data_IF_091127100488
#
_entry.id   IF_091127100488
#
_cell.length_a   1.000
_cell.length_b   1.000
_cell.length_c   1.000
_cell.angle_alpha   90.00
_cell.angle_beta   90.00
_cell.angle_gamma   90.00
#
_symmetry.space_group_name_H-M   'P 1'
#
loop_
_entity.id
_entity.type
_entity.pdbx_description
1 polymer ?
#
# COMPACT_ATOMS: atom_id res chain seq x y z
N UNK A 1 12.74 -26.38 -7.45
CA UNK A 1 12.86 -24.39 -7.83
C UNK A 1 12.11 -24.01 -8.81
N UNK A 2 12.08 -22.43 -7.90
CA UNK A 2 11.16 -21.50 -8.57
C UNK A 2 11.99 -20.86 -9.22
N UNK A 3 11.64 -20.52 -10.69
CA UNK A 3 12.58 -19.57 -11.83
C UNK A 3 12.10 -17.95 -10.95
N UNK A 4 13.17 -17.17 -10.96
CA UNK A 4 12.62 -15.81 -10.81
C UNK A 4 13.74 -14.98 -12.25
N UNK A 5 12.94 -14.42 -12.68
CA UNK A 5 13.80 -13.44 -13.82
C UNK A 5 13.38 -11.89 -13.21
N UNK A 6 14.48 -10.97 -13.38
CA UNK A 6 14.84 -9.78 -13.07
C UNK A 6 14.80 -8.84 -14.25
N UNK A 7 14.80 -7.97 -14.77
CA UNK A 7 14.78 -7.03 -15.67
C UNK A 7 15.29 -5.63 -14.80
N UNK A 8 16.64 -5.49 -15.08
CA UNK A 8 16.97 -3.48 -14.47
C UNK A 8 17.10 -2.97 -15.18
N UNK A 9 16.79 -2.23 -16.17
CA UNK A 9 16.68 -1.53 -17.36
C UNK A 9 17.29 -2.38 -18.37
N UNK A 10 18.72 -2.58 -18.94
CA UNK A 10 18.88 -3.61 -19.69
C UNK A 10 19.58 -4.69 -19.41
N UNK A 11 20.10 -4.84 -17.81
CA UNK A 11 20.07 -6.17 -17.82
C UNK A 11 18.94 -7.20 -17.29
N UNK A 12 19.15 -8.60 -17.51
CA UNK A 12 18.43 -9.48 -17.04
C UNK A 12 19.09 -10.88 -16.19
N UNK A 13 18.16 -10.77 -15.10
CA UNK A 13 19.07 -11.75 -14.62
C UNK A 13 18.22 -12.72 -14.13
N UNK A 14 18.56 -14.26 -14.35
CA UNK A 14 17.92 -15.04 -14.21
C UNK A 14 18.37 -16.27 -12.97
N UNK A 15 17.55 -16.48 -12.25
CA UNK A 15 17.83 -17.30 -10.81
C UNK A 15 16.79 -18.43 -10.13
N UNK A 16 17.14 -18.87 -9.78
CA UNK A 16 15.89 -19.69 -8.98
C UNK A 16 16.21 -20.73 -7.81
N UNK A 17 15.15 -20.29 -7.23
CA UNK A 17 15.13 -20.31 -5.85
C UNK A 17 14.27 -21.51 -5.17
N UNK A 18 14.18 -21.76 -4.00
CA UNK A 18 14.03 -22.99 -3.44
C UNK A 18 12.24 -22.82 -3.17
N UNK A 19 11.58 -23.57 -3.15
CA UNK A 19 10.07 -23.66 -2.51
C UNK A 19 9.42 -24.12 -1.36
N UNK A 20 9.85 -22.77 -0.99
CA UNK A 20 9.60 -22.85 1.23
C UNK A 20 9.21 -21.99 1.66
N UNK A 21 8.14 -21.88 2.16
CA UNK A 21 6.93 -20.81 2.39
C UNK A 21 7.65 -19.94 3.11
N UNK A 22 8.71 -19.75 3.44
CA UNK A 22 9.83 -18.81 4.63
C UNK A 22 10.85 -18.24 3.19
N UNK A 23 11.46 -19.20 2.87
CA UNK A 23 13.23 -19.01 1.94
C UNK A 23 12.57 -18.46 0.68
N UNK A 24 11.41 -18.55 0.32
CA UNK A 24 11.13 -18.26 -1.08
C UNK A 24 10.99 -16.80 -0.78
N UNK A 25 10.24 -15.98 -0.03
CA UNK A 25 9.76 -14.41 -0.39
C UNK A 25 11.50 -13.82 -0.19
N UNK A 26 12.24 -14.05 0.82
CA UNK A 26 13.36 -13.47 1.38
C UNK A 26 14.08 -14.03 0.49
N UNK A 27 14.41 -14.75 -0.59
CA UNK A 27 15.51 -15.17 -1.56
C UNK A 27 15.15 -14.18 -2.97
N UNK A 28 13.63 -13.53 -2.98
CA UNK A 28 12.94 -13.08 -4.35
C UNK A 28 13.28 -11.52 -3.79
N UNK A 29 13.20 -11.10 -2.29
CA UNK A 29 13.60 -9.57 -2.00
C UNK A 29 15.28 -9.32 -2.19
N UNK A 30 15.80 -10.35 -1.47
CA UNK A 30 17.96 -10.50 -1.60
C UNK A 30 17.89 -10.04 -3.07
N UNK A 31 17.44 -11.14 -3.98
CA UNK A 31 17.32 -11.05 -5.69
C UNK A 31 17.09 -10.22 -6.44
N UNK A 32 16.04 -9.11 -5.69
CA UNK A 32 16.01 -7.85 -6.23
C UNK A 32 17.01 -6.60 -6.05
N UNK A 33 16.56 -7.08 -4.67
CA UNK A 33 18.06 -5.73 -4.03
C UNK A 33 18.99 -5.94 -4.60
N UNK A 34 19.63 -7.09 -4.76
CA UNK A 34 21.32 -7.15 -5.18
C UNK A 34 21.05 -6.85 -7.18
N UNK A 35 19.61 -7.45 -7.48
CA UNK A 35 20.05 -6.45 -8.72
C UNK A 35 19.85 -5.02 -9.34
N UNK A 36 19.28 -4.87 -8.34
CA UNK A 36 19.16 -3.25 -7.86
C UNK A 36 20.22 -2.51 -8.07
N UNK A 37 20.83 -3.38 -6.87
CA UNK A 37 22.16 -2.47 -6.23
C UNK A 37 23.57 -2.48 -7.37
N UNK A 38 23.45 -3.96 -8.31
CA UNK A 38 24.63 -4.27 -9.20
C UNK A 38 24.61 -3.24 -10.20
N UNK A 39 23.46 -2.95 -10.68
CA UNK A 39 22.69 -1.96 -11.89
C UNK A 39 22.91 -0.73 -11.85
N UNK A 40 21.82 -0.08 -10.58
CA UNK A 40 21.38 1.30 -10.44
C UNK A 40 22.73 2.20 -9.11
N UNK A 41 22.38 3.36 -8.73
CA UNK A 41 22.42 3.84 -7.68
C UNK A 41 22.33 3.90 -6.47
N UNK A 42 22.56 3.27 -5.88
CA UNK A 42 22.35 2.53 -4.49
C UNK A 42 21.99 4.07 -3.35
N UNK A 43 22.75 4.55 -3.74
CA UNK A 43 22.67 6.11 -2.86
C UNK A 43 22.06 7.17 -3.21
N UNK A 44 21.43 7.84 -2.57
CA UNK A 44 20.19 8.82 -2.68
C UNK A 44 18.88 8.69 -3.10
N UNK A 45 18.55 9.84 -3.25
CA UNK A 45 16.72 9.82 -3.63
C UNK A 45 17.05 9.05 -4.68
N UNK A 46 15.83 8.24 -4.89
CA UNK A 46 15.82 7.57 -6.52
C UNK A 46 14.08 6.83 -6.11
N UNK A 47 13.34 6.55 -7.32
CA UNK A 47 12.15 6.39 -7.57
C UNK A 47 11.91 4.92 -8.83
N UNK A 48 11.60 3.67 -8.21
CA UNK A 48 11.77 2.91 -8.97
C UNK A 48 10.46 2.03 -9.06
N UNK A 49 9.78 2.21 -10.74
CA UNK A 49 8.45 1.53 -11.08
C UNK A 49 8.93 -0.02 -10.96
N UNK A 50 8.22 -1.34 -10.27
CA UNK A 50 8.26 -2.74 -10.03
C UNK A 50 7.19 -3.25 -10.72
N UNK A 51 7.35 -3.48 -11.95
CA UNK A 51 5.87 -4.06 -12.99
C UNK A 51 6.36 -5.49 -12.95
N UNK A 52 5.47 -6.27 -13.01
CA UNK A 52 5.97 -8.04 -13.37
C UNK A 52 4.62 -8.64 -12.46
N UNK A 53 4.70 -10.19 -12.63
CA UNK A 53 3.60 -10.97 -12.51
C UNK A 53 4.50 -12.10 -11.19
N UNK A 54 3.72 -12.69 -10.65
CA UNK A 54 4.23 -13.89 -9.79
C UNK A 54 3.00 -14.76 -9.78
N UNK A 55 3.20 -16.14 -10.68
CA UNK A 55 2.47 -17.10 -11.00
C UNK A 55 2.60 -17.97 -10.25
N UNK A 56 1.23 -18.26 -9.60
CA UNK A 56 1.26 -19.20 -9.12
C UNK A 56 -0.03 -20.79 -9.37
N UNK A 57 -0.09 -21.62 -8.41
CA UNK A 57 -0.67 -22.94 -9.19
C UNK A 57 -1.94 -22.85 -9.81
N UNK A 58 -2.89 -21.92 -8.86
CA UNK A 58 -4.03 -21.51 -9.07
C UNK A 58 -4.45 -20.11 -9.87
N UNK A 59 -3.47 -19.30 -10.14
CA UNK A 59 -3.39 -17.94 -10.89
C UNK A 59 -2.34 -17.21 -10.81
N UNK A 60 -2.36 -16.07 -11.08
CA UNK A 60 -1.02 -14.74 -11.16
C UNK A 60 -1.81 -13.69 -10.22
N UNK A 61 -0.43 -13.07 -9.79
CA UNK A 61 -0.81 -11.72 -9.07
C UNK A 61 0.48 -10.46 -9.87
N UNK A 62 -0.72 -9.73 -10.51
CA UNK A 62 0.45 -8.52 -10.77
C UNK A 62 0.76 -7.69 -10.26
N UNK A 63 2.08 -7.32 -10.47
CA UNK A 63 2.87 -6.29 -9.54
C UNK A 63 2.85 -5.15 -10.53
N UNK A 64 2.43 -3.88 -9.88
CA UNK A 64 2.48 -2.68 -10.47
C UNK A 64 2.67 -1.80 -9.83
N UNK A 65 4.11 -1.20 -8.90
CA UNK A 65 3.78 -0.66 -7.97
C UNK A 65 4.91 0.37 -7.81
N UNK A 66 5.08 2.09 -7.23
CA UNK A 66 5.93 2.53 -7.61
C UNK A 66 6.47 3.19 -6.00
N UNK A 67 7.93 2.97 -5.79
CA UNK A 67 8.65 3.19 -4.36
C UNK A 67 9.63 4.03 -4.84
N UNK A 68 9.10 5.77 -3.91
CA UNK A 68 9.78 6.43 -4.06
C UNK A 68 10.64 7.12 -2.56
N UNK A 69 11.58 7.79 -2.38
CA UNK A 69 12.17 8.28 -1.31
C UNK A 69 13.42 8.51 -1.50
N UNK A 70 14.15 9.06 -0.23
CA UNK A 70 14.81 9.42 -0.35
C UNK A 70 16.28 8.93 0.36
N UNK A 71 16.13 7.35 1.04
CA UNK A 71 16.96 6.58 1.44
C UNK A 71 16.02 4.97 1.40
N UNK A 72 17.01 4.32 0.94
CA UNK A 72 16.92 2.77 0.78
C UNK A 72 15.58 2.68 0.08
N UNK A 73 15.73 3.06 -0.98
CA UNK A 73 14.05 2.67 -1.71
C UNK A 73 14.29 1.33 -2.46
N UNK A 74 15.79 1.26 -2.92
CA UNK A 74 16.01 0.15 -3.25
C UNK A 74 15.44 -1.67 -2.08
N UNK A 75 15.86 -1.62 -1.06
CA UNK A 75 15.62 -2.39 0.00
C UNK A 75 13.43 -1.99 -0.21
N UNK A 76 12.92 -1.19 0.47
CA UNK A 76 11.72 -1.04 0.18
C UNK A 76 11.05 -1.62 -0.57
N UNK A 77 11.30 -1.47 -2.73
CA UNK A 77 11.29 -2.03 -3.62
C UNK A 77 10.71 -3.49 -3.53
N UNK A 78 12.24 -4.12 -3.01
CA UNK A 78 12.60 -5.32 -3.06
C UNK A 78 11.56 -6.35 -2.07
N UNK A 79 11.47 -5.31 -0.82
CA UNK A 79 10.27 -5.70 -0.03
C UNK A 79 8.88 -5.83 -0.78
N UNK A 80 8.46 -4.90 -1.41
CA UNK A 80 7.69 -4.91 -2.09
C UNK A 80 7.40 -5.81 -3.19
N UNK A 81 8.44 -6.66 -3.82
CA UNK A 81 8.09 -7.42 -4.32
C UNK A 81 7.87 -9.07 -3.20
N UNK A 82 8.36 -9.15 -2.44
CA UNK A 82 9.12 -10.46 -1.37
C UNK A 82 7.38 -10.37 -0.82
N UNK A 83 7.15 -9.07 -0.37
CA UNK A 83 5.61 -8.98 0.50
C UNK A 83 4.47 -9.64 -0.22
N UNK A 84 4.33 -9.41 -1.13
CA UNK A 84 2.97 -10.80 -1.92
C UNK A 84 3.30 -11.93 -2.20
N UNK A 85 4.67 -12.33 -2.75
CA UNK A 85 4.52 -13.58 -2.43
C UNK A 85 4.89 -14.24 -1.09
N UNK A 86 4.95 -13.76 0.39
CA UNK A 86 4.97 -14.12 1.64
C UNK A 86 3.46 -14.11 1.70
N UNK A 87 2.81 -13.38 1.90
CA UNK A 87 1.02 -13.31 1.53
C UNK A 87 0.45 -14.42 1.27
N UNK A 88 0.81 -15.17 0.11
CA UNK A 88 0.36 -16.11 -0.87
C UNK A 88 0.95 -17.04 -0.49
N UNK A 89 2.30 -17.23 0.38
CA UNK A 89 2.64 -18.33 0.97
C UNK A 89 2.37 -19.51 1.70
N UNK A 90 2.15 -17.81 2.92
CA UNK A 90 1.67 -18.11 4.32
C UNK A 90 0.27 -18.71 4.44
N UNK A 91 -0.57 -18.73 3.23
CA UNK A 91 -1.91 -18.99 3.34
C UNK A 91 -1.51 -20.59 3.91
N UNK A 92 -0.83 -21.33 3.39
CA UNK A 92 -0.97 -22.64 2.80
C UNK A 92 -1.61 -23.61 1.81
N UNK A 93 -2.16 -22.76 0.91
CA UNK A 93 -2.62 -23.34 0.13
C UNK A 93 -2.23 -23.98 -1.01
N UNK A 94 -2.58 -25.28 -1.20
CA UNK A 94 -1.58 -26.10 -2.80
C UNK A 94 -1.72 -25.23 -4.02
N UNK A 95 -2.96 -24.46 -4.21
CA UNK A 95 -3.21 -23.61 -4.99
C UNK A 95 -2.04 -22.08 -5.46
N UNK A 96 -1.45 -21.95 -4.29
CA UNK A 96 -0.53 -20.59 -4.15
C UNK A 96 0.80 -21.37 -3.94
N UNK A 97 0.94 -22.71 -4.38
CA UNK A 97 2.55 -23.04 -5.04
C UNK A 97 2.94 -22.06 -5.78
N UNK A 98 3.90 -21.11 -5.54
CA UNK A 98 4.85 -20.45 -6.54
C UNK A 98 5.34 -21.38 -8.05
N UNK A 99 4.76 -20.95 -8.98
CA UNK A 99 5.32 -21.35 -10.24
C UNK A 99 6.48 -20.88 -11.06
N UNK A 100 6.37 -19.48 -11.07
CA UNK A 100 7.62 -18.71 -11.61
C UNK A 100 6.84 -16.87 -11.40
N UNK A 101 8.17 -16.26 -11.15
CA UNK A 101 8.10 -15.24 -10.77
C UNK A 101 9.04 -13.97 -11.79
N UNK A 102 8.55 -13.11 -12.49
CA UNK A 102 8.95 -12.17 -13.66
C UNK A 102 8.54 -10.47 -12.91
N UNK A 103 10.39 -10.34 -12.67
CA UNK A 103 10.06 -8.89 -12.22
C UNK A 103 11.20 -7.40 -13.26
N UNK A 104 10.28 -6.85 -13.25
CA UNK A 104 10.62 -5.25 -14.73
C UNK A 104 10.61 -4.39 -13.46
N UNK A 105 12.21 -4.00 -12.97
CA UNK A 105 12.48 -2.83 -12.20
C UNK A 105 12.94 -1.67 -13.30
N UNK A 106 12.39 -0.72 -13.43
CA UNK A 106 12.80 0.59 -13.94
C UNK A 106 12.74 1.53 -13.20
N UNK A 107 14.22 2.33 -13.44
CA UNK A 107 14.46 3.90 -12.82
C UNK A 107 13.17 4.80 -13.48
N UNK A 108 12.11 5.59 -12.34
CA UNK A 108 11.41 6.70 -12.79
C UNK A 108 12.32 8.06 -12.70
N UNK A 109 12.18 8.43 -14.07
CA UNK A 109 12.33 10.13 -14.09
C UNK A 109 11.78 10.90 -13.59
N UNK A 110 12.17 11.99 -12.61
CA UNK A 110 10.82 12.92 -12.02
C UNK A 110 10.53 13.59 -12.63
N UNK A 111 10.51 13.87 -14.42
CA UNK A 111 9.54 14.35 -15.31
C UNK A 111 7.98 13.52 -15.14
N UNK A 112 8.08 12.18 -14.68
CA UNK A 112 6.56 11.53 -15.08
C UNK A 112 6.38 11.27 -13.68
N UNK A 113 7.05 11.55 -12.56
CA UNK A 113 6.29 11.84 -10.78
C UNK A 113 5.86 13.12 -10.31
N UNK A 114 4.53 12.92 -9.20
CA UNK A 114 4.06 13.56 -8.21
C UNK A 114 4.44 13.36 -7.15
N UNK A 115 5.20 13.95 -6.24
CA UNK A 115 5.31 13.73 -5.01
C UNK A 115 4.52 14.61 -4.34
N UNK A 116 4.02 13.89 -2.80
CA UNK A 116 2.84 14.61 -2.02
C UNK A 116 3.40 15.50 -1.17
N UNK A 117 2.83 16.42 -1.36
CA UNK A 117 3.80 17.80 -0.90
C UNK A 117 3.54 18.11 0.56
N UNK A 118 2.33 18.22 0.32
CA UNK A 118 1.54 18.48 1.96
C UNK A 118 -0.12 17.88 1.65
N UNK A 119 -0.89 18.10 2.69
CA UNK A 119 -2.18 18.17 2.85
C UNK A 119 -3.02 19.27 4.05
N UNK A 120 -3.69 20.36 3.38
CA UNK A 120 -4.49 20.89 4.02
C UNK A 120 -6.23 20.69 4.47
N UNK A 121 -6.08 20.90 5.49
CA UNK A 121 -7.74 20.87 5.87
C UNK A 121 -7.96 21.77 6.65
N UNK A 122 -9.42 22.20 7.11
CA UNK A 122 -9.81 23.12 8.63
C UNK A 122 -9.20 22.17 9.45
N UNK A 123 -8.79 23.32 10.74
CA UNK A 123 -8.63 23.19 12.27
C UNK A 123 -10.11 22.17 12.69
N UNK A 124 -10.88 22.74 12.25
CA UNK A 124 -12.03 22.38 13.32
C UNK A 124 -12.97 22.19 12.84
N UNK A 125 -14.14 21.45 12.80
CA UNK A 125 -15.29 20.62 12.13
C UNK A 125 -16.56 20.65 12.89
N UNK A 126 -17.40 20.61 12.46
CA UNK A 126 -18.64 19.92 13.52
C UNK A 126 -19.54 18.92 12.15
N UNK A 127 -20.14 17.92 13.15
CA UNK A 127 -20.97 17.07 12.36
C UNK A 127 -21.66 17.39 11.34
N UNK A 128 -21.67 17.10 10.52
CA UNK A 128 -22.04 17.24 8.99
C UNK A 128 -21.86 18.80 8.39
N UNK A 129 -20.57 18.68 8.74
CA UNK A 129 -20.18 20.21 7.61
C UNK A 129 -19.59 19.56 6.62
N UNK A 130 -19.29 20.21 5.36
CA UNK A 130 -18.90 20.02 4.05
C UNK A 130 -17.66 20.74 4.24
N UNK A 131 -16.25 19.64 4.15
CA UNK A 131 -14.84 19.86 4.00
C UNK A 131 -13.92 20.05 2.64
N UNK A 132 -13.27 20.93 2.26
CA UNK A 132 -12.72 21.18 1.02
C UNK A 132 -11.11 20.04 1.89
N UNK A 133 -10.68 19.16 1.53
CA UNK A 133 -8.86 18.92 1.66
C UNK A 133 -8.46 19.46 0.08
N UNK A 134 -7.30 20.03 0.57
CA UNK A 134 -6.80 20.23 -0.34
C UNK A 134 -5.15 19.29 -0.39
N UNK A 135 -4.73 18.69 -1.45
CA UNK A 135 -3.53 17.57 -1.63
C UNK A 135 -2.53 18.52 -2.55
N UNK A 136 -1.49 18.97 -1.88
CA UNK A 136 -0.18 19.48 -2.60
C UNK A 136 0.21 18.98 -3.49
N UNK A 137 0.88 18.68 -4.54
CA UNK A 137 1.99 18.04 -5.44
C UNK A 137 2.68 18.85 -5.60
N UNK A 138 4.48 18.44 -5.90
CA UNK A 138 5.21 18.46 -5.89
C UNK A 138 5.91 17.89 -7.63
N UNK A 139 5.72 18.28 -8.66
CA UNK A 139 6.42 17.76 -9.65
C UNK A 139 7.77 18.05 -10.68
N UNK A 140 8.07 18.16 -11.59
CA UNK A 140 9.07 18.41 -12.39
C UNK A 140 9.42 19.80 -12.25
N UNK A 141 10.78 19.77 -12.12
CA UNK A 141 11.30 21.13 -11.99
C UNK A 141 10.59 21.99 -10.61
N UNK A 142 10.37 21.29 -8.98
CA UNK A 142 9.45 22.18 -8.37
C UNK A 142 8.13 22.60 -8.89
N UNK A 143 7.65 22.02 -10.30
CA UNK A 143 6.02 23.02 -10.49
C UNK A 143 4.79 22.07 -9.24
N UNK A 144 4.33 22.90 -9.18
CA UNK A 144 3.74 23.02 -7.91
C UNK A 144 2.37 22.83 -8.29
N UNK A 145 1.53 21.90 -7.63
CA UNK A 145 0.20 21.67 -8.53
C UNK A 145 -0.63 20.93 -6.79
N UNK A 146 -2.39 21.60 -7.36
CA UNK A 146 -2.72 21.33 -6.35
C UNK A 146 -4.20 20.69 -6.32
N UNK A 147 -5.07 19.61 -5.53
CA UNK A 147 -6.14 19.08 -6.14
C UNK A 147 -6.92 19.11 -4.19
N UNK A 148 -8.14 19.66 -5.08
CA UNK A 148 -9.18 20.01 -3.78
C UNK A 148 -10.35 18.19 -3.98
N UNK A 149 -10.47 17.87 -2.72
CA UNK A 149 -11.24 16.82 -2.75
C UNK A 149 -12.16 17.21 -1.70
N UNK A 150 -13.58 16.70 -1.81
CA UNK A 150 -14.67 16.94 -0.63
C UNK A 150 -15.27 15.72 0.08
N UNK A 151 -15.24 16.61 1.24
CA UNK A 151 -15.20 15.74 2.74
C UNK A 151 -16.47 15.91 3.21
N UNK A 152 -17.60 15.36 3.36
CA UNK A 152 -18.38 15.16 4.35
C UNK A 152 -18.21 14.43 5.78
N UNK A 153 -18.22 15.61 6.68
CA UNK A 153 -18.16 15.12 7.83
C UNK A 153 -19.48 14.03 8.61
N UNK A 154 -19.66 13.32 8.86
CA UNK A 154 -20.51 11.98 9.35
C UNK A 154 -21.56 13.12 9.98
N UNK A 155 -22.85 13.23 10.20
CA UNK A 155 -23.55 13.66 10.93
C UNK A 155 -23.64 13.31 12.04
N UNK A 156 -23.22 12.15 12.32
CA UNK A 156 -23.21 10.98 14.05
C UNK A 156 -21.96 11.18 14.09
N UNK A 157 -20.73 11.81 13.95
CA UNK A 157 -19.42 11.82 13.93
C UNK A 157 -19.05 12.29 15.65
N UNK A 158 -18.40 11.31 16.37
CA UNK A 158 -18.29 11.84 17.96
C UNK A 158 -17.13 12.85 17.69
N UNK A 159 -17.00 13.84 19.12
CA UNK A 159 -16.16 14.90 18.78
C UNK A 159 -14.99 13.90 19.17
N UNK A 160 -13.67 14.71 19.15
CA UNK A 160 -12.19 14.34 19.27
C UNK A 160 -11.70 15.05 17.35
N UNK A 161 -10.42 14.06 17.73
CA UNK A 161 -9.40 14.43 15.78
C UNK A 161 -9.45 13.18 15.10
N UNK A 162 -9.78 13.20 13.83
CA UNK A 162 -9.79 13.29 12.89
C UNK A 162 -8.39 13.13 12.03
N UNK A 163 -8.05 12.18 11.76
CA UNK A 163 -6.64 12.43 10.95
C UNK A 163 -7.14 12.18 9.27
N UNK A 164 -6.09 12.83 8.67
CA UNK A 164 -6.14 13.17 7.19
C UNK A 164 -5.00 12.69 6.62
N UNK A 165 -4.98 11.97 5.66
CA UNK A 165 -4.22 10.91 4.74
C UNK A 165 -3.88 11.18 3.99
N UNK A 166 -2.93 12.30 3.15
CA UNK A 166 -3.14 11.89 1.88
C UNK A 166 -1.29 10.95 1.66
N UNK A 167 -1.69 9.84 0.60
CA UNK A 167 -0.95 8.82 0.56
C UNK A 167 -0.71 8.46 -1.03
N UNK A 168 0.50 7.79 -1.33
CA UNK A 168 0.31 7.20 -2.32
C UNK A 168 0.00 5.77 -2.31
N UNK A 169 0.41 4.81 -3.16
CA UNK A 169 -0.30 3.20 -3.38
C UNK A 169 0.73 2.38 -2.75
N UNK A 170 1.68 2.76 -2.45
CA UNK A 170 2.54 1.89 -1.94
C UNK A 170 2.27 1.57 -0.41
N UNK A 171 1.89 2.91 0.03
CA UNK A 171 1.38 3.15 2.26
C UNK A 171 0.51 2.07 2.06
N UNK A 172 -0.56 2.81 1.03
CA UNK A 172 -2.20 1.82 1.33
C UNK A 172 -1.80 0.84 1.64
N UNK A 173 -1.29 0.14 0.53
CA UNK A 173 -1.10 -1.26 0.23
C UNK A 173 -0.10 -1.73 1.26
N UNK A 174 0.45 -1.31 1.84
CA UNK A 174 0.95 -1.96 2.89
C UNK A 174 0.14 -1.72 3.83
N UNK A 175 -0.46 -0.99 4.33
CA UNK A 175 -1.79 -0.94 5.71
C UNK A 175 -2.58 -2.22 5.61
N UNK A 176 -3.31 -2.38 3.98
CA UNK A 176 -4.09 -3.14 3.90
C UNK A 176 -3.65 -4.54 4.28
N UNK A 177 -2.66 -4.76 3.62
CA UNK A 177 -1.22 -6.25 3.70
C UNK A 177 -1.55 -6.91 5.32
N UNK A 178 -1.03 -5.35 5.88
CA UNK A 178 -0.83 -5.74 7.48
C UNK A 178 -2.21 -5.99 7.86
N UNK A 179 -3.10 -5.18 7.51
CA UNK A 179 -5.19 -5.65 8.15
C UNK A 179 -5.30 -6.89 7.32
N UNK A 180 -4.95 -7.94 6.28
CA UNK A 180 -4.90 -8.89 6.02
C UNK A 180 -4.32 -10.08 6.87
N UNK A 181 -3.21 -10.25 7.22
CA UNK A 181 -2.24 -10.70 7.90
C UNK A 181 -2.94 -11.07 9.47
N UNK A 182 -4.14 -10.65 9.90
CA UNK A 182 -4.66 -11.53 11.22
C UNK A 182 -6.25 -11.63 10.75
N UNK A 183 -7.04 -11.57 9.22
CA UNK A 183 -7.92 -11.81 8.87
C UNK A 183 -8.06 -13.12 8.27
N UNK A 184 -8.49 -14.56 8.74
CA UNK A 184 -8.41 -15.56 8.05
C UNK A 184 -8.96 -15.66 6.73
N UNK A 185 -7.95 -16.31 5.69
CA UNK A 185 -8.44 -15.98 4.07
C UNK A 185 -8.59 -17.49 4.09
N UNK A 186 -10.26 -18.07 3.50
CA UNK A 186 -10.72 -19.14 3.19
C UNK A 186 -10.76 -20.14 2.24
N UNK A 187 -10.11 -19.46 1.03
CA UNK A 187 -9.76 -19.70 -0.34
C UNK A 187 -8.51 -19.07 -1.21
N UNK A 188 -7.90 -19.69 -1.70
CA UNK A 188 -6.89 -19.41 -2.68
C UNK A 188 -7.32 -18.12 -3.80
N UNK A 189 -8.89 -18.25 -4.07
CA UNK A 189 -8.98 -17.29 -4.68
C UNK A 189 -9.03 -16.23 -4.05
N UNK A 190 -9.71 -15.75 -2.99
CA UNK A 190 -9.88 -14.71 -1.82
C UNK A 190 -8.40 -14.13 -2.05
N UNK A 191 -7.40 -14.44 -1.77
CA UNK A 191 -6.10 -13.96 -1.72
C UNK A 191 -5.14 -13.70 -3.08
N UNK A 192 -5.82 -14.05 -3.94
CA UNK A 192 -5.44 -13.90 -5.36
C UNK A 192 -6.07 -12.39 -5.93
N UNK A 193 -7.45 -12.51 -5.28
CA UNK A 193 -8.07 -10.82 -5.82
C UNK A 193 -7.64 -9.96 -4.74
N UNK A 194 -7.45 -10.40 -3.34
CA UNK A 194 -6.90 -9.19 -2.65
C UNK A 194 -5.88 -8.71 -3.13
N UNK A 195 -4.90 -9.56 -3.69
CA UNK A 195 -3.68 -9.37 -4.19
C UNK A 195 -3.72 -9.00 -5.83
N UNK A 196 -4.86 -8.90 -5.98
CA UNK A 196 -4.81 -8.08 -7.79
C UNK A 196 -5.49 -6.83 -7.68
N UNK A 197 -6.34 -6.66 -6.44
CA UNK A 197 -7.05 -5.45 -5.83
C UNK A 197 -6.17 -4.82 -5.03
N UNK A 198 -5.61 -4.52 -5.16
CA UNK A 198 -4.48 -4.12 -4.43
C UNK A 198 -4.13 -2.23 -5.45
N UNK A 199 -3.97 -1.30 -4.59
CA UNK A 199 -4.29 0.35 -5.82
C UNK A 199 -3.19 0.82 -6.71
N UNK A 200 -3.62 1.13 -7.21
CA UNK A 200 -2.34 1.41 -8.36
C UNK A 200 -1.48 2.27 -7.95
N UNK A 201 -0.43 2.93 -8.73
CA UNK A 201 0.87 4.27 -8.70
C UNK A 201 0.33 5.16 -8.91
N UNK A 202 -0.96 4.89 -9.78
CA UNK A 202 -1.08 6.12 -10.57
C UNK A 202 -2.15 7.21 -10.47
N UNK A 203 -2.64 6.69 -8.46
CA UNK A 203 -3.46 7.78 -8.23
C UNK A 203 -3.16 8.43 -6.53
N UNK A 204 -3.32 9.15 -6.20
CA UNK A 204 -3.09 9.71 -4.60
C UNK A 204 -4.45 9.00 -3.75
N UNK A 205 -4.20 8.70 -3.10
CA UNK A 205 -5.47 8.53 -1.73
C UNK A 205 -5.04 9.31 -0.62
N UNK A 206 -6.48 9.64 -0.51
CA UNK A 206 -6.87 10.24 0.74
C UNK A 206 -7.76 9.74 1.72
N UNK A 207 -7.07 9.55 2.51
CA UNK A 207 -7.66 8.70 3.90
C UNK A 207 -8.42 9.33 5.25
N UNK A 208 -9.29 9.43 5.85
CA UNK A 208 -9.67 9.71 6.50
C UNK A 208 -10.01 8.77 7.45
N UNK A 209 -9.27 8.79 9.18
CA UNK A 209 -9.63 7.80 9.90
C UNK A 209 -9.48 8.07 11.33
N UNK A 210 -9.35 7.60 12.16
CA UNK A 210 -9.78 7.70 13.49
C UNK A 210 -8.64 6.61 14.35
N UNK A 211 -7.56 7.49 15.39
CA UNK A 211 -7.13 6.60 16.34
C UNK A 211 -8.20 5.78 17.14
N UNK A 212 -8.47 5.09 16.45
CA UNK A 212 -9.52 3.52 17.42
C UNK A 212 -9.31 2.59 16.66
N UNK A 213 -9.91 1.20 17.65
CA UNK A 213 -9.77 0.05 17.10
C UNK A 213 -10.39 -0.08 15.40
N UNK A 214 -9.30 -0.62 14.95
CA UNK A 214 -10.23 -0.86 13.36
C UNK A 214 -10.78 -2.21 13.40
N UNK A 215 -12.22 -2.39 13.44
CA UNK A 215 -12.23 -3.84 13.03
C UNK A 215 -12.14 -4.02 11.71
N UNK A 216 -12.57 -5.78 11.17
CA UNK A 216 -13.00 -5.62 9.87
C UNK A 216 -13.37 -7.16 9.97
N UNK A 217 -14.44 -7.34 9.20
CA UNK A 217 -15.25 -8.83 8.64
C UNK A 217 -15.14 -9.12 7.48
N UNK A 218 -14.45 -9.99 7.02
CA UNK A 218 -14.18 -10.32 5.66
C UNK A 218 -13.37 -9.11 4.76
N UNK A 219 -12.36 -8.79 5.48
CA UNK A 219 -11.67 -7.74 4.50
C UNK A 219 -11.87 -6.34 4.52
N UNK A 220 -13.54 -6.36 4.81
CA UNK A 220 -14.03 -5.24 4.86
C UNK A 220 -13.77 -4.30 6.43
N UNK A 221 -13.71 -2.89 6.73
CA UNK A 221 -13.29 -2.33 7.58
C UNK A 221 -14.93 -1.87 7.93
N UNK A 222 -15.15 -1.85 9.60
CA UNK A 222 -16.34 -1.83 10.14
C UNK A 222 -15.67 -0.55 10.97
N UNK A 223 -16.44 0.77 11.02
CA UNK A 223 -15.93 1.70 11.31
C UNK A 223 -17.41 1.85 12.84
N UNK A 224 -16.63 1.55 14.71
CA UNK A 224 -17.45 1.71 14.92
C UNK A 224 -18.52 -0.06 15.29
N UNK A 225 -18.56 -1.03 15.63
CA UNK A 225 -19.39 -1.79 15.89
C UNK A 225 -20.10 -1.91 17.35
N UNK A 226 -21.32 -2.03 17.65
CA UNK A 226 -21.84 -2.04 18.68
C UNK A 226 -20.99 -2.77 19.72
N UNK A 227 -20.88 -2.42 20.92
CA UNK A 227 -20.17 -2.54 21.90
C UNK A 227 -19.90 -4.69 22.02
N UNK A 228 -21.09 -4.97 22.22
CA UNK A 228 -21.35 -6.59 22.09
C UNK A 228 -20.15 -7.45 20.69
N UNK A 229 -20.39 -6.77 19.90
CA UNK A 229 -19.78 -6.80 18.60
C UNK A 229 -18.07 -6.81 18.82
N UNK A 230 -18.00 -5.61 18.75
CA UNK A 230 -16.49 -4.71 19.06
C UNK A 230 -16.03 -6.01 20.42
N UNK A 231 -16.63 -6.82 21.59
CA UNK A 231 -15.84 -7.53 22.04
C UNK A 231 -15.71 -8.93 21.42
N UNK A 232 -16.59 -9.20 20.26
CA UNK A 232 -16.28 -10.75 20.01
C UNK A 232 -15.43 -10.80 18.82
N UNK A 233 -14.86 -9.11 18.19
CA UNK A 233 -14.41 -9.26 17.28
C UNK A 233 -12.98 -8.46 17.88
N UNK A 234 -12.89 -8.33 18.84
CA UNK A 234 -12.13 -7.77 19.63
C UNK A 234 -10.84 -8.59 20.44
N UNK A 235 -11.27 -10.16 20.52
CA UNK A 235 -10.90 -11.24 20.98
C UNK A 235 -10.33 -12.10 20.16
N UNK A 236 -10.72 -12.18 18.74
CA UNK A 236 -10.57 -12.58 17.35
C UNK A 236 -9.19 -11.99 16.91
N UNK A 237 -9.18 -10.29 16.93
CA UNK A 237 -8.18 -9.10 16.29
C UNK A 237 -7.38 -9.28 17.71
N UNK A 238 -7.17 -9.66 19.04
CA UNK A 238 -6.70 -9.35 19.85
C UNK A 238 -5.32 -9.40 19.62
N UNK A 239 -4.42 -10.05 18.96
CA UNK A 239 -3.22 -10.15 18.71
C UNK A 239 -2.60 -9.01 17.83
N UNK A 240 -3.22 -8.35 17.43
CA UNK A 240 -2.61 -6.86 16.57
C UNK A 240 -4.06 -5.59 16.93
N UNK A 241 -2.88 -4.59 17.94
CA UNK A 241 -2.94 -3.34 17.95
C UNK A 241 -2.55 -2.75 16.70
N UNK A 242 -3.99 -2.39 15.56
CA UNK A 242 -3.62 -1.90 14.50
C UNK A 242 -3.45 -0.15 14.63
N UNK A 243 -2.39 -0.38 14.70
CA UNK A 243 -2.15 1.30 14.46
C UNK A 243 -2.13 2.32 13.35
N UNK A 244 -3.12 1.12 12.40
CA UNK A 244 -3.98 1.77 11.17
C UNK A 244 -4.92 3.01 11.35
N UNK A 245 -5.47 2.84 12.96
CA UNK A 245 -6.47 3.49 13.17
C UNK A 245 -7.89 2.87 12.52
N UNK A 246 -9.19 3.51 12.58
CA UNK A 246 -10.23 3.06 11.80
C UNK A 246 -10.83 3.98 10.62
N UNK A 247 -10.67 3.55 9.70
CA UNK A 247 -10.94 4.33 8.51
C UNK A 247 -12.41 3.91 7.72
N UNK A 248 -12.49 5.97 7.70
CA UNK A 248 -13.85 6.72 7.91
C UNK A 248 -14.05 6.93 6.75
N UNK A 249 -13.04 6.85 5.57
CA UNK A 249 -13.40 6.87 4.09
C UNK A 249 -11.77 6.78 3.32
N UNK A 250 -12.27 6.65 2.16
CA UNK A 250 -10.43 7.21 0.78
C UNK A 250 -11.01 7.31 -0.06
N UNK A 251 -10.80 8.27 -0.57
CA UNK A 251 -10.89 9.34 -2.04
C UNK A 251 -10.02 9.20 -2.97
N UNK A 252 -9.60 8.83 -3.79
CA UNK A 252 -8.84 8.71 -5.04
C UNK A 252 -8.79 9.77 -5.54
N UNK A 253 -7.59 10.58 -6.03
CA UNK A 253 -7.44 11.66 -6.98
C UNK A 253 -6.45 10.82 -7.91
N UNK A 254 -7.13 10.70 -9.14
CA UNK A 254 -6.15 10.29 -10.10
C UNK A 254 -4.59 11.50 -10.52
N UNK A 255 -3.72 10.74 -11.23
CA UNK A 255 -2.46 11.69 -11.16
C UNK A 255 -2.51 11.22 -12.67
N UNK A 256 -3.16 11.03 -13.99
CA UNK A 256 -3.22 10.98 -15.12
C UNK A 256 -1.92 9.73 -15.64
N UNK A 257 -1.09 10.28 -16.39
CA UNK A 257 0.17 9.46 -16.89
C UNK A 257 1.19 9.42 -15.48
N UNK A 258 1.14 9.88 -14.73
CA UNK A 258 2.17 10.41 -13.73
C UNK A 258 2.14 9.18 -12.31
N UNK A 259 3.34 8.90 -12.00
CA UNK A 259 2.99 8.19 -10.48
C UNK A 259 3.07 9.45 -9.24
N UNK A 260 2.19 8.34 -8.32
CA UNK A 260 2.18 9.41 -7.11
C UNK A 260 3.28 8.64 -6.23
N UNK A 261 3.86 9.44 -5.27
CA UNK A 261 4.71 9.46 -4.25
C UNK A 261 4.95 9.89 -2.79
N UNK A 262 5.06 9.71 -1.83
CA UNK A 262 5.02 10.28 -0.25
C UNK A 262 4.14 10.05 0.22
N UNK A 263 3.88 10.50 1.20
CA UNK A 263 2.16 10.39 2.43
C UNK A 263 2.78 11.77 3.25
N UNK A 264 1.64 12.30 3.76
CA UNK A 264 1.67 13.43 4.55
C UNK A 264 0.01 13.50 5.16
N UNK A 265 0.25 13.82 6.19
CA UNK A 265 -0.94 13.76 7.75
C UNK A 265 -0.85 15.02 8.00
N UNK A 266 -2.05 15.17 8.16
CA UNK A 266 -3.27 16.25 9.01
C UNK A 266 -3.94 16.13 9.62
N UNK A 267 -4.26 16.51 10.93
CA UNK A 267 -5.38 16.54 11.92
C UNK A 267 -6.42 17.81 11.74
N UNK A 268 -7.37 17.19 12.13
CA UNK A 268 -9.37 17.78 12.36
C UNK A 268 -9.99 17.32 13.97
N UNK A 269 -9.84 18.54 14.52
CA UNK A 269 -10.80 18.35 15.50
C UNK A 269 -12.49 18.70 14.93
N UNK A 270 -12.85 17.46 15.60
CA UNK A 270 -14.41 17.48 15.45
C UNK A 270 -14.76 18.10 16.94
N UNK A 271 -15.20 19.09 16.95
CA UNK A 271 -16.76 19.72 17.98
C UNK A 271 -17.90 19.14 17.94
N UNK A 272 -18.44 19.29 19.28
CA UNK A 272 -19.74 19.60 19.22
C UNK A 272 -20.75 20.17 18.66
#
# INVERSE_FOLDING_TARGET
>A
MVPLEIHVGANTYKMTMIQDRVMTPLLAQMAVFSSIDATERSVGPATYAIRGRIDFAGGSVRLDNVYGGDLGVSAIASMGVGSPIAYGLTSGFDALKLKNVVVDVTPVDRRNQLQIADVAAPRQVRPGDDVELIVGFTGENGAESSKTVHYRVPVGAPPGILYVTASDASYVNMLEMQAAMGAASHSPSQILDFLNGMRSSTKAYVRVWRMDAAYSIEGRDLPDPPPSLAMILGRVQASQLSWRGSKVTEIEIPAKESVVTGSKTVQIEVKE
#
